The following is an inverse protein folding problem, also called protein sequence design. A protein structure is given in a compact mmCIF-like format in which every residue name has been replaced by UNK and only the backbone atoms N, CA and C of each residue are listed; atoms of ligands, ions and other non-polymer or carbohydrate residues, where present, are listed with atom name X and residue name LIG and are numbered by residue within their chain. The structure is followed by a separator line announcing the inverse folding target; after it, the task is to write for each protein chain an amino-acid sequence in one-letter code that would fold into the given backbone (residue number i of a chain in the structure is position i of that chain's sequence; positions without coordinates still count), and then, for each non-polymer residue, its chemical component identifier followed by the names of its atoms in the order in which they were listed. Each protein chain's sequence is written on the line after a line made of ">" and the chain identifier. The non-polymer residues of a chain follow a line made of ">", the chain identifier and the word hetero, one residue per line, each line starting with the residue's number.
data_IF_117813458048
#
_entry.id   IF_117813458048
#
_cell.length_a   1.000
_cell.length_b   1.000
_cell.length_c   1.000
_cell.angle_alpha   90.00
_cell.angle_beta   90.00
_cell.angle_gamma   90.00
#
_symmetry.space_group_name_H-M   'P 1'
#
loop_
_entity.id
_entity.type
_entity.pdbx_description
1 polymer ?
#
# COMPACT_ATOMS: atom_id res chain seq x y z
N UNK A 1 9.21 -5.74 5.83
CA UNK A 1 9.18 -6.18 6.98
C UNK A 1 8.01 -7.08 6.86
N UNK A 2 8.22 -8.10 8.35
CA UNK A 2 7.40 -8.95 8.34
C UNK A 2 6.11 -8.89 8.67
N UNK A 3 4.61 -9.01 7.97
CA UNK A 3 3.61 -9.21 8.73
C UNK A 3 2.93 -10.44 8.58
N UNK A 4 2.59 -10.71 9.73
CA UNK A 4 2.02 -12.20 9.94
C UNK A 4 2.83 -13.14 8.66
N UNK A 5 2.24 -14.15 7.99
CA UNK A 5 2.98 -14.58 7.16
C UNK A 5 3.31 -14.82 6.19
N UNK A 6 3.25 -13.06 6.07
CA UNK A 6 3.36 -12.43 4.93
C UNK A 6 4.85 -11.49 4.76
N UNK A 7 5.55 -10.84 4.27
CA UNK A 7 6.57 -9.77 4.17
C UNK A 7 6.18 -8.74 3.30
N UNK A 8 6.31 -7.65 3.45
CA UNK A 8 6.04 -6.40 2.90
C UNK A 8 7.03 -5.64 2.46
N UNK A 9 7.49 -5.03 1.43
CA UNK A 9 8.45 -3.98 1.04
C UNK A 9 7.63 -2.81 0.38
N UNK A 10 8.01 -1.56 1.35
CA UNK A 10 7.80 -0.31 0.18
C UNK A 10 8.77 -0.36 -0.52
N UNK A 11 8.82 -0.51 -1.70
CA UNK A 11 9.90 -0.36 -3.00
C UNK A 11 10.08 1.11 -3.44
N UNK A 12 8.65 1.71 -3.22
CA UNK A 12 8.96 3.21 -3.96
C UNK A 12 7.62 3.92 -3.88
N UNK A 13 7.32 5.61 -3.57
CA UNK A 13 6.49 5.91 -3.09
C UNK A 13 6.36 7.43 -3.96
N UNK A 14 5.34 7.71 -4.71
CA UNK A 14 5.27 9.05 -5.77
C UNK A 14 3.85 9.42 -5.72
N UNK A 15 3.84 10.88 -6.05
CA UNK A 15 2.66 12.01 -5.55
C UNK A 15 1.55 11.51 -6.96
N UNK A 16 1.24 11.99 -7.09
CA UNK A 16 0.10 11.89 -8.46
C UNK A 16 -1.44 12.32 -8.16
N UNK A 17 -2.14 11.96 -9.42
CA UNK A 17 -4.00 12.83 -9.21
C UNK A 17 -4.44 11.26 -9.42
N UNK A 18 -5.68 11.25 -8.97
CA UNK A 18 -6.14 10.26 -8.92
C UNK A 18 -7.66 10.40 -9.87
N UNK A 19 -8.16 9.39 -10.15
CA UNK A 19 -9.37 9.16 -11.17
C UNK A 19 -10.27 10.62 -11.53
N UNK A 20 -10.59 11.44 -9.85
CA UNK A 20 -10.92 12.33 -9.74
C UNK A 20 -10.40 13.76 -9.85
N UNK A 21 -9.41 13.70 -10.19
CA UNK A 21 -8.21 15.28 -10.30
C UNK A 21 -7.60 15.54 -8.73
N UNK A 22 -7.73 14.68 -7.75
CA UNK A 22 -7.21 14.39 -6.37
C UNK A 22 -5.71 14.58 -6.18
N UNK A 23 -4.83 15.32 -5.32
CA UNK A 23 -3.71 14.78 -5.01
C UNK A 23 -3.81 13.30 -4.15
N UNK A 24 -2.78 12.65 -4.79
CA UNK A 24 -2.46 11.09 -4.46
C UNK A 24 -1.85 10.54 -3.66
N UNK A 25 -1.16 10.21 -3.68
CA UNK A 25 0.34 9.07 -3.07
C UNK A 25 0.14 7.91 -3.46
N UNK A 26 0.81 7.38 -4.09
CA UNK A 26 0.74 6.01 -4.88
C UNK A 26 2.15 5.56 -4.11
N UNK A 27 1.17 4.33 -3.61
CA UNK A 27 2.85 3.52 -2.97
C UNK A 27 3.03 1.94 -3.57
N UNK A 28 4.01 1.83 -3.72
CA UNK A 28 4.42 0.48 -4.67
C UNK A 28 5.24 -0.02 -3.84
N UNK A 29 4.77 -1.54 -3.82
CA UNK A 29 5.17 -2.58 -2.92
C UNK A 29 5.58 -3.65 -3.23
N UNK A 30 6.25 -4.68 -2.56
CA UNK A 30 6.71 -6.40 -3.39
C UNK A 30 5.48 -7.01 -2.05
N UNK A 31 4.77 -7.77 -2.08
CA UNK A 31 4.36 -8.61 -1.39
C UNK A 31 4.73 -10.04 -1.43
N UNK A 32 4.77 -10.69 0.02
CA UNK A 32 5.35 -11.82 -0.49
C UNK A 32 4.46 -12.97 0.26
N UNK A 33 3.90 -14.02 -0.07
CA UNK A 33 3.04 -15.06 0.46
C UNK A 33 4.22 -16.06 0.56
N UNK A 34 4.05 -15.59 2.47
CA UNK A 34 4.46 -17.30 3.10
C UNK A 34 3.86 -17.73 3.88
N UNK A 35 2.72 -18.09 3.72
CA UNK A 35 1.58 -18.79 4.14
C UNK A 35 1.50 -20.07 3.26
N UNK A 36 0.89 -20.67 3.69
CA UNK A 36 0.49 -21.95 2.75
C UNK A 36 -0.63 -22.71 2.21
N UNK A 37 -1.24 -21.06 1.74
CA UNK A 37 -2.43 -21.36 1.13
C UNK A 37 -2.19 -20.06 -0.33
N UNK A 38 -2.68 -20.48 -0.87
CA UNK A 38 -2.95 -19.18 -1.90
C UNK A 38 -3.94 -18.17 -1.47
N UNK A 39 -3.76 -17.04 -2.15
CA UNK A 39 -4.18 -15.49 -1.33
C UNK A 39 -3.51 -14.26 -2.33
N UNK A 40 -4.19 -13.30 -1.55
CA UNK A 40 -3.48 -12.08 -2.56
C UNK A 40 -3.20 -11.02 -1.76
N UNK A 41 -2.70 -10.23 -2.22
CA UNK A 41 -2.77 -8.62 -0.75
C UNK A 41 -3.81 -7.82 -0.38
N UNK A 42 -4.49 -7.97 -0.94
CA UNK A 42 -6.32 -7.17 -0.84
C UNK A 42 -6.98 -8.21 0.46
N UNK A 43 -6.73 -9.75 0.58
CA UNK A 43 -6.82 -10.55 0.86
C UNK A 43 -6.14 -11.06 2.34
N UNK A 44 -4.34 -10.28 2.36
CA UNK A 44 -4.30 -10.85 3.28
C UNK A 44 -3.82 -9.26 4.65
N UNK A 45 -3.97 -8.39 3.64
CA UNK A 45 -3.39 -7.13 3.80
C UNK A 45 -4.21 -5.80 4.08
N UNK A 46 -3.96 -5.09 5.07
CA UNK A 46 -4.92 -3.96 5.38
C UNK A 46 -3.90 -3.14 5.45
N UNK A 47 -4.46 -1.87 4.42
CA UNK A 47 -3.40 -0.76 4.79
C UNK A 47 -4.23 0.14 5.67
N UNK A 48 -3.33 1.12 6.28
CA UNK A 48 -3.97 2.24 7.14
C UNK A 48 -2.62 3.45 6.89
N UNK A 49 -3.15 4.87 6.00
CA UNK A 49 -2.66 5.23 5.84
C UNK A 49 -2.93 6.72 6.41
N UNK A 50 -2.26 7.78 7.28
CA UNK A 50 -2.60 8.53 8.27
C UNK A 50 -1.77 10.11 8.15
N UNK A 51 -2.45 10.93 8.01
CA UNK A 51 -1.80 12.10 7.78
C UNK A 51 -2.70 13.66 8.77
N UNK A 52 -1.43 14.14 9.53
CA UNK A 52 -2.08 14.62 10.57
C UNK A 52 -2.98 14.25 11.58
N UNK A 53 -2.73 12.38 11.88
CA UNK A 53 -3.77 12.19 12.84
C UNK A 53 -5.05 11.52 12.07
N UNK A 54 -5.86 12.10 10.79
CA UNK A 54 -6.39 11.31 10.00
C UNK A 54 -6.55 10.26 9.29
N UNK A 55 -7.35 9.67 9.39
CA UNK A 55 -6.83 8.29 8.01
C UNK A 55 -7.15 8.79 6.95
N UNK A 56 -6.71 8.79 5.88
CA UNK A 56 -6.81 8.87 4.28
C UNK A 56 -7.30 7.52 3.89
N UNK A 57 -8.38 8.31 2.38
CA UNK A 57 -9.31 7.08 1.55
C UNK A 57 -8.59 6.79 0.76
N UNK A 58 -8.82 5.21 0.08
CA UNK A 58 -7.99 4.61 -0.69
C UNK A 58 -8.77 5.17 -1.90
N UNK A 59 -7.87 5.06 -3.23
CA UNK A 59 -8.74 5.59 -4.06
C UNK A 59 -7.68 4.76 -5.66
N UNK A 60 -7.84 5.15 -6.89
CA UNK A 60 -7.28 4.60 -7.44
C UNK A 60 -6.90 5.46 -8.47
N UNK A 61 -5.70 5.51 -9.22
CA UNK A 61 -4.88 6.38 -10.28
C UNK A 61 -5.65 5.74 -12.08
N UNK A 62 -5.90 6.79 -12.85
CA UNK A 62 -6.02 6.58 -14.41
C UNK A 62 -5.12 7.45 -14.84
N UNK A 63 -4.62 7.11 -16.16
CA UNK A 63 -3.91 7.62 -17.35
C UNK A 63 -2.68 7.75 -17.12
N UNK A 64 -2.07 6.74 -15.95
CA UNK A 64 -0.54 6.31 -15.55
C UNK A 64 0.24 4.79 -16.04
N UNK A 65 0.35 5.09 -16.98
CA UNK A 65 0.66 3.53 -17.57
C UNK A 65 1.73 2.57 -16.21
N UNK A 66 2.46 3.36 -15.45
CA UNK A 66 3.07 2.76 -14.20
C UNK A 66 2.40 2.20 -12.67
N UNK A 67 1.08 2.54 -13.14
CA UNK A 67 -0.09 2.09 -11.88
C UNK A 67 -1.23 1.38 -12.56
N UNK A 68 -0.33 -0.30 -11.54
CA UNK A 68 -1.79 -1.35 -12.28
C UNK A 68 -2.44 -1.74 -10.83
N UNK A 69 -3.75 -1.05 -11.21
CA UNK A 69 -4.83 -1.10 -10.33
C UNK A 69 -5.03 -2.24 -9.69
N UNK A 70 -4.50 -3.23 -10.85
CA UNK A 70 -5.36 -4.58 -10.26
C UNK A 70 -4.02 -5.58 -9.46
N UNK A 71 -3.04 -5.27 -9.21
CA UNK A 71 -2.04 -6.40 -8.78
C UNK A 71 -2.19 -6.63 -7.26
N UNK A 72 -2.78 -5.87 -6.42
CA UNK A 72 -3.29 -6.18 -5.12
C UNK A 72 -4.11 -7.35 -5.09
N UNK A 73 -4.66 -7.50 -6.29
CA UNK A 73 -6.30 -8.22 -6.24
C UNK A 73 -6.15 -9.91 -6.94
N UNK A 74 -4.43 -9.76 -7.40
CA UNK A 74 -3.79 -10.93 -7.73
C UNK A 74 -3.47 -12.17 -7.07
N UNK A 75 -4.21 -13.30 -7.08
CA UNK A 75 -3.61 -14.26 -6.59
C UNK A 75 -2.54 -14.82 -6.59
N UNK A 76 -1.56 -14.85 -5.71
CA UNK A 76 -0.39 -15.85 -5.79
C UNK A 76 -0.38 -16.54 -4.54
N UNK A 77 0.13 -18.29 -4.99
CA UNK A 77 0.90 -19.03 -4.80
C UNK A 77 1.54 -18.73 -3.35
N UNK A 78 1.97 -19.90 -2.72
CA UNK A 78 3.21 -19.70 -1.69
C UNK A 78 4.57 -19.90 -1.59
N UNK A 79 5.10 -18.56 -1.00
CA UNK A 79 6.44 -18.57 -1.63
C UNK A 79 6.71 -17.31 -2.79
N UNK A 80 5.84 -17.28 -3.09
CA UNK A 80 5.79 -16.24 -4.48
C UNK A 80 5.70 -14.63 -4.19
N UNK A 81 5.94 -14.07 -4.88
CA UNK A 81 6.21 -12.42 -4.73
C UNK A 81 5.90 -11.84 -5.86
N UNK A 82 5.05 -10.96 -5.38
CA UNK A 82 4.32 -9.72 -6.69
C UNK A 82 4.57 -8.47 -6.14
N UNK A 83 4.64 -7.61 -7.16
CA UNK A 83 4.94 -6.23 -7.54
C UNK A 83 3.74 -5.06 -7.21
N UNK A 84 3.21 -5.16 -6.28
CA UNK A 84 1.77 -4.09 -6.14
C UNK A 84 1.80 -2.70 -6.10
N UNK A 85 0.69 -1.99 -6.17
CA UNK A 85 0.66 -0.77 -6.12
C UNK A 85 -0.89 -0.38 -5.48
N UNK A 86 -0.94 0.92 -4.60
CA UNK A 86 -2.11 1.15 -3.90
C UNK A 86 -1.83 2.79 -3.97
N UNK A 87 -3.02 3.03 -3.75
CA UNK A 87 -3.08 4.89 -3.86
C UNK A 87 -4.45 5.48 -2.73
N UNK A 88 -3.92 6.84 -2.19
CA UNK A 88 -4.82 6.90 -1.17
C UNK A 88 -4.34 8.50 -1.33
N UNK A 89 -5.65 8.97 -1.31
CA UNK A 89 -6.49 10.55 -1.24
C UNK A 89 -5.38 11.45 -0.19
N UNK A 90 -4.71 12.13 -0.44
CA UNK A 90 -3.88 13.12 0.25
C UNK A 90 -4.81 14.17 0.95
N UNK A 91 -4.37 14.42 2.32
CA UNK A 91 -5.49 15.79 2.92
C UNK A 91 -4.72 17.06 2.28
N UNK A 92 -3.28 17.18 2.55
CA UNK A 92 -2.66 18.28 2.15
C UNK A 92 -1.26 17.36 1.25
N UNK A 93 -0.28 18.27 0.19
CA UNK A 93 0.86 17.85 -0.18
C UNK A 93 2.46 17.99 0.57
N UNK A 94 1.79 18.43 1.91
CA UNK A 94 3.16 18.63 3.24
C UNK A 94 3.52 18.35 4.01
N UNK A 95 2.32 17.89 4.95
CA UNK A 95 2.51 16.93 6.24
C UNK A 95 2.80 15.65 5.47
N UNK A 96 4.12 14.80 6.64
CA UNK A 96 4.23 13.49 6.62
C UNK A 96 3.19 12.54 6.29
N UNK A 97 3.61 11.29 5.52
CA UNK A 97 2.09 10.10 6.04
C UNK A 97 3.00 8.70 6.43
N UNK A 98 2.00 8.64 7.64
CA UNK A 98 2.01 7.50 8.38
C UNK A 98 1.74 6.12 7.66
N UNK A 99 2.18 5.02 7.31
CA UNK A 99 2.04 4.19 6.63
C UNK A 99 1.81 3.09 7.69
N UNK A 100 0.77 2.22 8.02
CA UNK A 100 0.43 0.82 9.04
C UNK A 100 0.12 0.13 7.96
N UNK A 101 0.91 -1.21 7.52
CA UNK A 101 0.12 -2.64 6.90
C UNK A 101 0.46 -3.68 7.89
N UNK A 102 -0.98 -4.09 8.04
CA UNK A 102 -1.21 -5.19 9.03
C UNK A 102 -1.76 -6.36 8.68
N UNK A 103 -1.56 -7.36 9.39
CA UNK A 103 -2.03 -8.59 8.73
C UNK A 103 -3.30 -8.72 9.25
N UNK A 104 -4.52 -9.35 8.21
CA UNK A 104 -5.76 -9.75 8.31
C UNK A 104 -5.92 -10.64 9.15
N UNK A 105 -4.95 -12.22 8.90
CA UNK A 105 -5.23 -13.27 9.47
C UNK A 105 -4.90 -13.23 10.58
N UNK A 106 -3.84 -12.57 11.41
CA UNK A 106 -3.69 -12.60 12.72
C UNK A 106 -4.82 -11.30 13.60
N UNK A 107 -5.60 -10.77 12.72
CA UNK A 107 -6.56 -10.14 13.49
C UNK A 107 -6.00 -8.63 13.63
N UNK A 108 -4.92 -8.32 12.56
CA UNK A 108 -4.16 -7.11 12.91
C UNK A 108 -3.21 -6.76 14.31
N UNK A 109 -2.58 -8.45 14.52
CA UNK A 109 -1.46 -7.89 15.53
C UNK A 109 -0.01 -7.75 15.02
N UNK A 110 -0.29 -8.28 13.73
CA UNK A 110 1.50 -8.27 13.44
C UNK A 110 1.33 -6.68 12.21
N UNK A 111 2.01 -6.03 12.18
CA UNK A 111 2.17 -4.51 11.41
C UNK A 111 3.62 -4.03 11.40
N UNK A 112 3.55 -3.37 10.32
CA UNK A 112 5.20 -2.90 9.47
C UNK A 112 4.47 -1.30 9.74
N UNK A 113 5.33 -0.81 10.04
CA UNK A 113 5.37 1.04 10.00
C UNK A 113 6.57 1.50 9.18
N UNK A 114 5.59 2.81 8.25
CA UNK A 114 6.51 3.23 6.79
C UNK A 114 6.12 4.58 7.38
N UNK A 115 7.41 5.77 7.18
CA UNK A 115 6.87 7.20 7.29
C UNK A 115 7.39 7.57 6.15
N UNK A 116 6.42 8.48 5.25
CA UNK A 116 7.11 9.16 4.16
C UNK A 116 7.09 10.93 4.44
N UNK A 117 8.14 11.34 3.73
CA UNK A 117 8.37 12.68 3.59
C UNK A 117 7.85 13.41 2.90
N UNK A 118 6.88 14.00 2.52
CA UNK A 118 6.70 14.38 0.62
C UNK A 118 7.21 15.35 0.60
N UNK A 119 8.13 16.20 1.13
CA UNK A 119 9.20 16.70 0.56
C UNK A 119 10.23 16.13 0.26
N UNK A 120 10.75 15.22 0.17
CA UNK A 120 11.39 14.37 -0.49
C UNK A 120 10.94 13.63 -1.91
N UNK A 121 9.99 13.72 -2.30
CA UNK A 121 9.02 12.96 -3.56
C UNK A 121 8.60 14.39 -4.58
N UNK A 122 9.80 15.45 -4.65
CA UNK A 122 9.07 16.70 -5.55
C UNK A 122 10.16 16.59 -6.35
#
# INVERSE_FOLDING_TARGET
>A
GQVGDYAVKITGVRLGKDYDGADAIILDYDFTNNSDETTSAMESLYFQLFQDGVELDFTIITGDDNYDSDSYMKDIRPGVTLSCQCAYVLGNTTSPVEVEVKSISDSFKSKVLYNVDLSALS
#
